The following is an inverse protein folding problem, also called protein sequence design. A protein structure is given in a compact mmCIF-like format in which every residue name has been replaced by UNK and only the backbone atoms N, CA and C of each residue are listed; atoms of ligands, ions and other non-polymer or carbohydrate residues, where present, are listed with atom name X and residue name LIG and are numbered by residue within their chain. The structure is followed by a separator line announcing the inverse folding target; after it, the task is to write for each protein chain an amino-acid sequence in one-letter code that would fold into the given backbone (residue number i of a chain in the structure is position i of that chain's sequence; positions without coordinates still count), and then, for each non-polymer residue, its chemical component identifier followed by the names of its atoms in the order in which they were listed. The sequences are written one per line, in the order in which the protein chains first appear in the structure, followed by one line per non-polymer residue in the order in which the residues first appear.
data_IF_977895654466
#
_entry.id   IF_977895654466
#
_cell.length_a   1.000
_cell.length_b   1.000
_cell.length_c   1.000
_cell.angle_alpha   90.00
_cell.angle_beta   90.00
_cell.angle_gamma   90.00
#
_symmetry.space_group_name_H-M   'P 1'
#
loop_
_entity.id
_entity.type
_entity.pdbx_description
1 polymer ?
#
# COMPACT_ATOMS: atom_id res chain seq x y z
N UNK A 1 -27.14 47.48 0.47
CA UNK A 1 -27.25 45.48 -0.02
C UNK A 1 -25.94 45.15 0.61
N UNK A 2 -26.11 44.31 1.96
CA UNK A 2 -24.98 43.19 2.39
C UNK A 2 -24.96 42.03 1.94
N UNK A 3 -23.72 41.31 1.83
CA UNK A 3 -23.59 40.22 0.67
C UNK A 3 -23.85 39.21 1.84
N UNK A 4 -23.90 38.04 1.46
CA UNK A 4 -23.97 36.44 2.56
C UNK A 4 -23.18 36.66 3.05
N UNK A 5 -24.28 35.70 4.36
CA UNK A 5 -23.46 35.43 6.03
C UNK A 5 -22.40 34.33 5.51
N UNK A 6 -22.46 33.19 4.89
CA UNK A 6 -22.06 32.13 4.30
C UNK A 6 -21.21 32.18 2.70
N UNK A 7 -20.15 32.03 2.10
CA UNK A 7 -19.35 32.09 1.07
C UNK A 7 -19.09 30.44 1.18
N UNK A 8 -19.32 29.96 0.01
CA UNK A 8 -18.74 28.36 -0.27
C UNK A 8 -18.16 28.64 -1.72
N UNK A 9 -17.27 28.17 -1.97
CA UNK A 9 -16.13 27.97 -3.15
C UNK A 9 -16.27 26.00 -2.81
N UNK A 10 -16.56 26.02 -4.17
CA UNK A 10 -16.58 24.38 -4.28
C UNK A 10 -15.61 23.92 -5.60
N UNK A 11 -15.11 22.64 -5.66
CA UNK A 11 -14.80 21.96 -7.12
C UNK A 11 -14.88 20.89 -6.95
N UNK A 12 -14.61 19.84 -8.08
CA UNK A 12 -14.56 18.15 -8.13
C UNK A 12 -14.20 18.08 -9.60
N UNK A 13 -13.03 16.98 -9.25
CA UNK A 13 -12.90 16.25 -10.52
C UNK A 13 -12.92 14.47 -10.45
N UNK A 14 -12.66 14.01 -11.36
CA UNK A 14 -12.61 12.69 -11.60
C UNK A 14 -10.94 12.40 -11.74
N UNK A 15 -10.51 11.41 -10.94
CA UNK A 15 -9.26 10.52 -11.05
C UNK A 15 -9.61 8.90 -11.43
N UNK A 16 -9.12 8.48 -12.51
CA UNK A 16 -8.65 7.05 -13.15
C UNK A 16 -8.05 6.68 -12.34
N UNK A 17 -8.00 6.48 -11.22
CA UNK A 17 -7.37 5.94 -9.68
C UNK A 17 -8.39 5.34 -8.61
N UNK A 18 -8.74 4.23 -7.79
CA UNK A 18 -9.63 4.10 -6.77
C UNK A 18 -9.24 4.97 -5.61
N UNK A 19 -10.58 5.02 -5.06
CA UNK A 19 -10.49 5.82 -3.90
C UNK A 19 -9.37 5.53 -2.59
N UNK A 20 -9.00 4.27 -2.97
CA UNK A 20 -7.90 3.79 -1.81
C UNK A 20 -6.38 4.33 -1.87
N UNK A 21 -6.21 4.37 -3.27
CA UNK A 21 -5.34 5.07 -3.76
C UNK A 21 -5.04 6.79 -3.70
N UNK A 22 -6.01 7.47 -3.78
CA UNK A 22 -6.43 8.64 -3.64
C UNK A 22 -6.50 9.04 -2.20
N UNK A 23 -7.06 8.44 -1.26
CA UNK A 23 -7.15 8.77 -0.23
C UNK A 23 -6.04 9.08 0.66
N UNK A 24 -4.70 8.48 0.55
CA UNK A 24 -3.37 8.91 0.86
C UNK A 24 -2.96 10.27 0.79
N UNK A 25 -3.20 10.68 -0.46
CA UNK A 25 -2.98 12.21 -0.58
C UNK A 25 -3.75 13.09 -0.10
N UNK A 26 -5.04 12.76 -0.07
CA UNK A 26 -5.79 14.13 0.66
C UNK A 26 -5.69 13.98 1.97
N UNK A 27 -5.83 12.37 2.73
CA UNK A 27 -5.85 12.56 4.70
C UNK A 27 -4.25 12.93 4.92
N UNK A 28 -3.28 13.14 4.15
CA UNK A 28 -1.73 13.27 5.16
C UNK A 28 -1.47 14.80 4.17
N UNK A 29 -1.26 16.01 5.52
CA UNK A 29 -1.49 17.37 5.70
C UNK A 29 -0.14 17.72 4.20
N UNK A 30 1.31 16.63 4.84
CA UNK A 30 2.56 16.18 4.21
C UNK A 30 2.18 15.76 2.35
N UNK A 31 1.06 15.23 2.51
CA UNK A 31 1.02 14.80 0.93
C UNK A 31 -0.06 15.83 0.23
N UNK A 32 -0.68 16.46 1.12
CA UNK A 32 -1.72 17.15 0.36
C UNK A 32 -0.84 18.58 -0.23
N UNK A 33 0.25 18.86 1.12
CA UNK A 33 0.96 20.20 0.11
C UNK A 33 1.74 20.14 -0.93
N UNK A 34 2.01 18.91 -1.56
CA UNK A 34 2.54 18.58 -2.42
C UNK A 34 2.03 18.60 -3.91
N UNK A 35 0.37 18.87 -4.09
CA UNK A 35 -0.02 19.69 -5.00
C UNK A 35 -0.87 20.68 -4.96
N UNK A 36 -0.66 21.25 -3.61
CA UNK A 36 -1.19 22.71 -2.94
C UNK A 36 -0.65 23.50 -4.25
N UNK A 37 -1.85 24.28 -4.73
CA UNK A 37 -1.35 25.62 -5.41
C UNK A 37 -0.37 26.69 -4.95
N UNK A 38 -0.88 26.99 -3.60
CA UNK A 38 -0.61 27.49 -3.09
C UNK A 38 1.19 27.34 -2.55
N UNK A 39 1.62 26.51 -2.89
CA UNK A 39 3.00 25.98 -2.84
C UNK A 39 3.89 26.62 -3.84
N UNK A 40 3.26 26.76 -4.81
CA UNK A 40 3.60 27.02 -6.18
C UNK A 40 3.72 28.83 -6.14
N UNK A 41 2.82 29.10 -5.82
CA UNK A 41 2.66 30.62 -5.43
C UNK A 41 3.03 31.52 -4.49
N UNK A 42 3.84 30.79 -3.43
CA UNK A 42 5.48 31.28 -2.49
C UNK A 42 6.02 30.30 -2.66
N UNK A 43 7.30 29.91 -3.45
CA UNK A 43 8.17 28.99 -3.12
C UNK A 43 8.71 28.88 -1.59
N UNK A 44 8.74 30.02 -1.24
CA UNK A 44 10.23 30.74 -0.28
C UNK A 44 9.06 30.56 1.22
N UNK A 45 7.68 30.45 1.35
CA UNK A 45 7.36 30.12 2.52
C UNK A 45 7.53 28.56 3.30
N UNK A 46 7.70 29.27 4.45
CA UNK A 46 8.19 28.48 5.74
C UNK A 46 6.82 27.43 5.73
N UNK A 47 6.99 26.20 5.65
CA UNK A 47 6.07 25.47 6.23
C UNK A 47 6.55 24.19 7.46
N UNK A 48 5.65 24.38 8.27
CA UNK A 48 5.80 23.46 9.15
C UNK A 48 5.03 22.51 9.56
N UNK A 49 4.74 21.53 10.04
CA UNK A 49 4.08 20.04 10.05
C UNK A 49 4.17 19.81 11.74
N UNK A 50 3.20 19.24 12.77
CA UNK A 50 2.87 18.82 13.69
C UNK A 50 1.83 18.36 14.01
N UNK A 51 2.31 17.15 15.02
CA UNK A 51 1.33 16.02 15.24
C UNK A 51 1.35 14.99 14.59
N UNK A 52 0.49 13.68 14.41
CA UNK A 52 1.16 12.31 13.77
C UNK A 52 0.01 12.46 12.27
N UNK A 53 1.09 12.62 11.27
CA UNK A 53 0.38 13.58 9.74
C UNK A 53 -0.61 12.00 9.52
N UNK A 54 -1.57 12.59 8.84
CA UNK A 54 -2.94 11.88 8.16
C UNK A 54 -3.82 11.09 9.65
N UNK A 55 -3.84 11.79 10.73
CA UNK A 55 -4.77 11.77 11.69
C UNK A 55 -5.58 13.05 11.98
N UNK A 56 -6.31 12.59 12.67
CA UNK A 56 -7.16 14.11 13.52
C UNK A 56 -5.93 14.97 14.53
N UNK A 57 -6.13 16.06 14.32
CA UNK A 57 -5.24 17.04 15.19
C UNK A 57 -3.60 17.36 14.37
N UNK A 58 -3.81 16.46 13.28
CA UNK A 58 -2.55 17.05 12.32
C UNK A 58 -2.28 18.55 11.94
N UNK A 59 -1.04 19.46 12.08
CA UNK A 59 -1.70 20.49 11.95
C UNK A 59 -0.04 20.86 10.99
N UNK A 60 -0.43 22.03 9.99
CA UNK A 60 0.41 22.46 9.03
C UNK A 60 0.06 23.70 9.47
N UNK A 61 1.39 24.97 9.31
CA UNK A 61 1.56 25.86 9.79
C UNK A 61 2.57 26.53 8.55
N UNK A 62 2.41 27.64 8.18
CA UNK A 62 2.75 28.51 7.07
C UNK A 62 2.78 29.85 7.24
N UNK A 63 4.02 30.76 6.55
CA UNK A 63 4.45 31.91 6.96
C UNK A 63 5.07 32.07 5.51
N UNK A 64 4.59 33.31 4.77
CA UNK A 64 5.19 33.27 3.36
C UNK A 64 4.75 35.15 3.14
N UNK A 65 5.01 35.58 1.96
CA UNK A 65 5.12 37.19 1.51
C UNK A 65 4.16 37.01 0.78
N UNK A 66 3.59 36.08 -0.22
CA UNK A 66 2.57 35.94 -1.03
C UNK A 66 1.18 35.02 -0.32
N UNK A 67 1.80 34.26 0.55
CA UNK A 67 -0.08 33.19 0.86
C UNK A 67 -0.51 33.37 2.24
N UNK A 68 0.44 34.89 2.84
CA UNK A 68 0.53 35.12 4.26
C UNK A 68 0.56 34.73 5.23
N UNK A 69 0.13 34.48 6.18
CA UNK A 69 0.56 33.59 8.22
C UNK A 69 -0.91 32.85 7.96
N UNK A 70 -0.94 31.63 8.04
CA UNK A 70 -2.06 30.84 8.70
C UNK A 70 -1.62 29.19 9.06
N UNK A 71 -2.70 28.20 9.10
CA UNK A 71 -2.39 27.34 9.76
C UNK A 71 -3.88 26.14 9.64
N UNK A 72 -3.86 24.96 9.23
CA UNK A 72 -4.65 24.06 8.64
C UNK A 72 -4.40 22.48 9.43
N UNK A 73 -5.62 22.67 10.09
CA UNK A 73 -5.57 21.04 11.28
C UNK A 73 -6.31 20.44 10.74
N UNK A 74 -6.30 19.10 10.48
CA UNK A 74 -7.42 17.85 10.37
C UNK A 74 -8.00 17.32 11.49
N UNK A 75 -9.40 18.08 11.21
CA UNK A 75 -10.73 17.64 12.38
C UNK A 75 -11.72 16.35 12.47
N UNK A 76 -11.60 15.89 11.16
CA UNK A 76 -12.09 14.51 10.94
C UNK A 76 -11.65 13.85 9.57
N UNK A 77 -11.78 12.58 9.85
CA UNK A 77 -11.43 11.82 8.91
C UNK A 77 -12.60 10.20 8.89
N UNK A 78 -13.05 9.99 7.78
CA UNK A 78 -13.85 8.57 7.11
C UNK A 78 -12.63 7.63 6.24
N UNK A 79 -12.20 7.01 6.52
CA UNK A 79 -11.22 6.28 5.47
C UNK A 79 -12.15 6.44 4.44
N UNK A 80 -11.53 6.50 3.46
CA UNK A 80 -11.76 6.41 2.00
C UNK A 80 -12.61 7.27 1.39
N UNK A 81 -13.64 8.17 2.48
CA UNK A 81 -14.55 8.79 2.41
C UNK A 81 -14.62 10.52 2.59
N UNK A 82 -13.88 11.05 3.07
CA UNK A 82 -13.73 12.44 3.97
C UNK A 82 -12.46 12.64 4.65
N UNK A 83 -12.10 14.00 4.04
CA UNK A 83 -11.33 14.39 4.80
C UNK A 83 -11.86 15.91 5.18
N UNK A 84 -11.86 16.38 6.92
CA UNK A 84 -12.45 17.52 7.38
C UNK A 84 -11.28 18.37 7.86
N UNK A 85 -11.18 19.46 7.87
CA UNK A 85 -10.23 20.03 8.28
C UNK A 85 -10.49 22.00 8.65
N UNK A 86 -10.11 22.21 9.84
CA UNK A 86 -10.41 23.81 9.78
C UNK A 86 -8.84 24.77 9.23
N UNK A 87 -9.43 25.59 8.57
CA UNK A 87 -8.54 26.62 7.68
C UNK A 87 -8.26 27.84 8.77
N UNK A 88 -7.15 28.14 9.56
CA UNK A 88 -6.57 29.74 10.13
C UNK A 88 -6.27 30.43 9.29
N UNK A 89 -6.07 31.52 8.95
CA UNK A 89 -5.98 32.98 8.62
C UNK A 89 -5.20 33.92 9.94
N UNK A 90 -4.37 34.07 9.86
CA UNK A 90 -3.55 35.43 10.79
C UNK A 90 -3.29 36.37 10.18
N UNK A 91 -2.66 36.18 8.74
CA UNK A 91 -2.34 37.08 7.87
C UNK A 91 -2.53 37.21 6.59
N UNK A 92 -2.92 38.42 5.97
CA UNK A 92 -2.95 39.73 6.30
C UNK A 92 -4.73 39.86 7.56
N UNK A 93 -5.22 39.37 7.38
CA UNK A 93 -6.78 40.01 7.94
C UNK A 93 -7.04 37.79 8.78
N UNK A 94 -7.48 38.24 9.83
CA UNK A 94 -7.83 36.99 10.81
C UNK A 94 -9.04 36.33 9.81
N UNK A 95 -9.20 35.42 9.91
CA UNK A 95 -10.46 34.28 9.41
C UNK A 95 -10.30 32.84 9.35
N UNK A 96 -11.46 32.97 9.48
CA UNK A 96 -11.62 31.13 9.24
C UNK A 96 -12.66 30.53 8.47
N UNK A 97 -12.16 28.98 7.86
CA UNK A 97 -12.89 28.74 6.83
C UNK A 97 -12.91 26.86 7.19
N UNK A 98 -13.65 26.01 6.96
CA UNK A 98 -14.02 24.53 7.00
C UNK A 98 -13.52 23.94 5.64
N UNK A 99 -12.80 23.38 5.14
CA UNK A 99 -12.49 22.64 4.06
C UNK A 99 -12.92 21.18 4.69
N UNK A 100 -13.40 20.84 3.24
CA UNK A 100 -14.24 19.55 2.89
C UNK A 100 -13.38 19.23 1.63
N UNK A 101 -12.99 18.03 2.04
CA UNK A 101 -12.32 16.52 0.98
C UNK A 101 -13.34 15.73 1.01
N UNK A 102 -14.67 15.38 -0.28
CA UNK A 102 -14.89 14.45 -0.41
C UNK A 102 -14.58 13.20 -1.10
N UNK A 103 -14.55 12.28 -1.09
CA UNK A 103 -14.19 10.89 -2.43
C UNK A 103 -15.21 10.07 -2.12
N UNK A 104 -15.67 10.05 -3.31
CA UNK A 104 -16.75 8.63 -3.28
C UNK A 104 -16.31 7.95 -4.77
N UNK A 105 -16.54 6.81 -5.05
CA UNK A 105 -16.06 5.99 -6.07
C UNK A 105 -17.19 6.14 -7.32
N UNK A 106 -16.61 6.88 -8.84
CA UNK A 106 -16.97 6.95 -9.87
C UNK A 106 -16.77 6.06 -11.04
N UNK A 107 -17.10 5.25 -11.45
CA UNK A 107 -17.41 4.29 -12.04
C UNK A 107 -16.17 3.35 -11.59
N UNK A 108 -14.80 3.04 -12.31
CA UNK A 108 -13.71 2.51 -11.97
C UNK A 108 -12.56 3.55 -11.24
N UNK A 109 -13.24 4.49 -11.19
CA UNK A 109 -12.15 5.56 -11.12
C UNK A 109 -12.99 6.11 -9.33
N UNK A 110 -12.46 7.93 -8.95
CA UNK A 110 -13.04 8.08 -7.97
C UNK A 110 -13.00 9.72 -8.09
N UNK A 111 -14.29 9.83 -7.66
CA UNK A 111 -14.92 11.49 -7.61
C UNK A 111 -14.09 12.42 -6.29
N UNK A 112 -12.71 13.28 -6.22
CA UNK A 112 -12.86 14.24 -5.56
C UNK A 112 -13.61 15.40 -5.54
N UNK A 113 -14.24 15.70 -4.50
CA UNK A 113 -15.08 17.28 -4.04
C UNK A 113 -14.25 17.85 -3.13
N UNK A 114 -13.74 19.08 -3.02
CA UNK A 114 -13.07 20.19 -3.02
C UNK A 114 -13.89 20.92 -2.48
N UNK A 115 -14.60 21.17 -1.33
CA UNK A 115 -15.23 22.56 -0.61
C UNK A 115 -14.67 23.08 0.55
N UNK A 116 -14.84 24.62 0.28
CA UNK A 116 -14.62 25.44 1.60
C UNK A 116 -15.59 26.19 1.58
N UNK A 117 -15.81 26.30 3.27
CA UNK A 117 -17.14 27.34 4.14
C UNK A 117 -16.10 28.04 5.19
N UNK A 118 -16.46 29.58 4.02
CA UNK A 118 -16.47 30.57 5.41
C UNK A 118 -17.59 31.28 5.59
N UNK A 119 -17.78 31.36 6.95
CA UNK A 119 -18.59 32.53 7.51
C UNK A 119 -18.46 33.67 8.16
N UNK A 120 -18.91 34.41 7.47
CA UNK A 120 -18.56 36.14 7.07
C UNK A 120 -19.08 36.59 7.77
N UNK A 121 -18.14 37.88 8.26
CA UNK A 121 -17.99 38.74 9.99
C UNK A 121 -18.77 40.05 8.99
N UNK A 122 -19.37 40.99 9.59
CA UNK A 122 -19.78 41.98 8.87
C UNK A 122 -19.27 42.71 7.89
N UNK A 123 -18.07 42.82 7.94
CA UNK A 123 -16.90 43.39 7.23
C UNK A 123 -16.91 42.52 5.84
N UNK A 124 -16.64 41.43 5.73
CA UNK A 124 -16.17 40.55 4.90
C UNK A 124 -18.14 40.42 3.78
N UNK A 125 -19.00 40.55 4.79
CA UNK A 125 -19.99 40.89 3.79
C UNK A 125 -20.22 41.85 3.09
N UNK A 126 -19.75 43.28 3.76
CA UNK A 126 -19.53 44.50 2.67
C UNK A 126 -18.82 44.49 1.69
N UNK A 127 -17.91 43.81 1.71
CA UNK A 127 -16.51 43.02 0.61
C UNK A 127 -17.07 42.34 -0.73
N UNK A 128 -17.82 41.10 -0.01
CA UNK A 128 -18.18 40.37 -1.04
C UNK A 128 -19.69 40.77 -1.68
N UNK A 129 -20.11 42.02 -1.58
CA UNK A 129 -20.87 42.81 -2.95
C UNK A 129 -20.01 42.97 -4.06
N UNK A 130 -18.61 43.46 -3.32
CA UNK A 130 -17.84 43.59 -4.70
C UNK A 130 -16.51 42.56 -4.91
N UNK A 131 -16.30 41.74 -4.49
CA UNK A 131 -15.65 40.62 -4.49
C UNK A 131 -16.24 39.19 -4.83
N UNK A 132 -16.03 38.64 -5.93
CA UNK A 132 -16.83 37.06 -5.88
C UNK A 132 -15.57 36.09 -5.79
N UNK A 133 -15.51 35.67 -4.38
CA UNK A 133 -14.74 34.66 -3.82
C UNK A 133 -14.49 33.32 -5.04
N UNK A 134 -15.70 32.92 -5.39
CA UNK A 134 -15.38 31.70 -6.03
C UNK A 134 -14.71 32.09 -7.66
N UNK A 135 -14.65 33.33 -7.84
CA UNK A 135 -13.68 33.48 -9.15
C UNK A 135 -12.70 33.82 -8.90
N UNK A 136 -12.25 33.82 -7.48
CA UNK A 136 -10.54 34.24 -7.25
C UNK A 136 -10.33 33.01 -6.25
N UNK A 137 -10.57 32.27 -5.82
CA UNK A 137 -10.08 31.17 -5.38
C UNK A 137 -10.59 29.95 -5.75
N UNK A 138 -11.71 29.86 -7.09
CA UNK A 138 -11.82 28.47 -7.82
C UNK A 138 -10.90 28.01 -8.83
N UNK A 139 -10.18 28.89 -9.47
CA UNK A 139 -9.28 28.78 -10.29
C UNK A 139 -7.74 27.99 -9.49
N UNK A 140 -7.65 28.43 -8.09
CA UNK A 140 -6.36 27.73 -7.50
C UNK A 140 -7.13 25.94 -7.32
N UNK A 141 -8.13 26.02 -6.84
CA UNK A 141 -8.85 24.61 -6.36
C UNK A 141 -8.96 23.92 -7.97
N UNK A 142 -9.14 24.37 -8.85
CA UNK A 142 -8.81 23.45 -9.91
C UNK A 142 -7.67 22.96 -10.36
N UNK A 143 -6.85 24.07 -10.52
CA UNK A 143 -5.52 23.99 -10.48
C UNK A 143 -5.29 22.26 -9.21
N UNK A 144 -5.09 22.70 -7.88
CA UNK A 144 -4.84 21.62 -6.87
C UNK A 144 -5.53 20.81 -7.38
N UNK A 145 -6.48 20.37 -7.65
CA UNK A 145 -7.95 19.24 -8.26
C UNK A 145 -6.99 18.30 -9.79
N UNK A 146 -5.82 18.99 -10.28
CA UNK A 146 -5.67 19.10 -11.74
C UNK A 146 -4.26 18.67 -11.44
N UNK A 147 -3.52 18.82 -10.23
CA UNK A 147 -2.57 18.39 -9.67
C UNK A 147 -2.82 17.19 -9.32
N UNK A 148 -3.98 17.08 -8.05
CA UNK A 148 -3.99 15.68 -7.43
C UNK A 148 -4.23 14.50 -8.51
N UNK A 149 -4.79 15.28 -9.31
CA UNK A 149 -5.67 13.89 -10.66
C UNK A 149 -4.02 13.32 -11.13
N UNK A 150 -3.10 14.20 -11.71
CA UNK A 150 -2.32 13.75 -12.25
C UNK A 150 -1.58 12.92 -11.48
N UNK A 151 -1.24 13.25 -10.17
CA UNK A 151 0.22 12.69 -9.38
C UNK A 151 -0.47 11.06 -8.93
N UNK A 152 -2.38 11.15 -8.29
CA UNK A 152 -3.03 10.00 -8.23
C UNK A 152 -2.56 9.13 -9.75
N UNK A 153 -3.17 9.73 -10.23
CA UNK A 153 -3.00 8.43 -11.48
C UNK A 153 -2.01 8.08 -12.36
N UNK A 154 -0.69 9.00 -12.01
CA UNK A 154 0.32 8.31 -12.17
C UNK A 154 1.33 7.26 -11.44
N UNK A 155 0.79 7.41 -10.28
CA UNK A 155 1.37 6.47 -8.87
C UNK A 155 0.51 4.87 -9.08
N UNK A 156 -1.11 5.37 -9.05
CA UNK A 156 -1.74 4.04 -9.61
C UNK A 156 -1.41 3.50 -10.83
N UNK A 157 -1.15 4.03 -12.11
CA UNK A 157 -0.37 3.58 -13.31
C UNK A 157 0.97 2.52 -12.95
N UNK A 158 1.79 3.45 -11.75
CA UNK A 158 2.96 3.24 -11.62
C UNK A 158 3.17 1.69 -10.85
N UNK A 159 2.20 1.53 -9.71
CA UNK A 159 2.00 0.01 -9.26
C UNK A 159 0.82 -0.45 -9.91
N UNK A 160 0.61 -0.20 -11.01
CA UNK A 160 -0.11 -1.25 -11.38
C UNK A 160 0.94 -1.71 -12.98
N UNK A 161 2.28 -1.26 -13.32
CA UNK A 161 3.13 -1.73 -14.08
C UNK A 161 3.75 -2.48 -13.64
N UNK A 162 4.38 -2.27 -12.29
CA UNK A 162 5.30 -2.98 -11.30
C UNK A 162 4.52 -4.47 -11.21
N UNK A 163 3.11 -4.40 -10.76
CA UNK A 163 2.69 -5.78 -10.45
C UNK A 163 2.16 -6.57 -11.59
N UNK A 164 1.73 -5.82 -13.07
CA UNK A 164 2.47 -6.84 -14.04
C UNK A 164 3.38 -7.22 -14.56
N UNK A 165 4.33 -6.70 -14.23
CA UNK A 165 6.10 -6.61 -14.73
C UNK A 165 6.18 -7.83 -13.67
N UNK A 166 5.72 -8.04 -12.53
CA UNK A 166 5.86 -9.35 -12.05
C UNK A 166 4.71 -10.34 -12.14
N UNK A 167 3.57 -10.58 -12.49
CA UNK A 167 2.49 -11.03 -13.06
C UNK A 167 2.82 -12.18 -14.24
N UNK A 168 2.89 -13.72 -13.92
CA UNK A 168 3.02 -14.50 -14.91
C UNK A 168 2.44 -15.70 -14.98
N UNK A 169 1.67 -15.59 -15.62
CA UNK A 169 0.42 -16.71 -16.31
C UNK A 169 -0.60 -16.74 -14.95
N UNK A 170 -1.05 -15.35 -14.53
CA UNK A 170 -1.42 -14.56 -13.41
C UNK A 170 -0.98 -15.23 -12.08
N UNK A 171 0.16 -15.74 -11.90
CA UNK A 171 0.84 -15.67 -10.04
C UNK A 171 1.66 -14.39 -10.47
N UNK A 172 1.95 -13.79 -9.16
CA UNK A 172 2.34 -12.76 -8.69
C UNK A 172 3.46 -13.10 -8.30
N UNK A 173 4.45 -12.86 -8.85
CA UNK A 173 6.16 -13.90 -8.84
C UNK A 173 7.12 -12.72 -7.89
N UNK A 174 7.17 -12.75 -6.90
CA UNK A 174 8.31 -12.31 -5.71
C UNK A 174 9.66 -12.70 -5.72
N UNK A 175 10.61 -11.76 -5.44
CA UNK A 175 11.95 -11.56 -4.56
C UNK A 175 11.68 -11.95 -3.60
N UNK A 176 11.96 -12.64 -2.62
CA UNK A 176 12.35 -12.76 -1.15
C UNK A 176 13.36 -12.87 -0.70
N UNK A 177 14.20 -12.87 0.56
CA UNK A 177 15.23 -13.01 1.34
C UNK A 177 15.04 -13.91 1.90
N UNK A 178 15.41 -15.10 1.39
CA UNK A 178 15.31 -16.23 2.47
C UNK A 178 16.07 -16.39 3.14
N UNK A 179 16.08 -16.68 4.50
CA UNK A 179 17.02 -16.95 5.47
C UNK A 179 17.72 -18.19 5.58
N UNK A 180 19.07 -18.57 6.20
CA UNK A 180 19.30 -20.30 6.59
C UNK A 180 18.13 -21.27 7.26
N UNK A 181 17.71 -22.14 6.26
CA UNK A 181 17.03 -23.02 7.07
C UNK A 181 17.44 -24.62 6.92
N UNK A 182 17.13 -24.93 8.38
CA UNK A 182 17.58 -26.52 8.58
C UNK A 182 16.16 -27.40 8.41
N UNK A 183 16.42 -28.23 7.61
CA UNK A 183 15.41 -29.07 7.41
C UNK A 183 15.62 -30.84 7.86
N UNK A 184 14.38 -31.48 8.11
CA UNK A 184 14.55 -33.14 8.26
C UNK A 184 13.62 -33.57 8.05
N UNK A 185 13.95 -34.68 6.84
CA UNK A 185 13.41 -35.46 6.02
C UNK A 185 13.63 -36.60 5.65
N UNK A 186 13.49 -37.14 4.73
CA UNK A 186 13.71 -38.51 3.70
C UNK A 186 13.57 -38.17 2.48
N UNK A 187 15.31 -38.07 2.15
CA UNK A 187 15.23 -37.95 0.46
C UNK A 187 15.41 -39.12 -0.46
N UNK A 188 14.86 -39.45 -1.66
CA UNK A 188 14.68 -39.94 -2.49
C UNK A 188 14.45 -39.74 -3.35
N UNK A 189 14.60 -40.37 -4.96
CA UNK A 189 14.40 -39.81 -6.03
C UNK A 189 12.93 -41.10 -6.57
N UNK A 190 12.05 -40.42 -6.87
CA UNK A 190 10.64 -40.68 -6.83
C UNK A 190 9.84 -40.62 -8.03
N UNK A 191 8.99 -41.63 -8.78
CA UNK A 191 8.46 -41.30 -9.97
C UNK A 191 7.30 -40.65 -9.53
N UNK A 192 6.98 -39.37 -10.72
CA UNK A 192 5.63 -38.79 -10.22
C UNK A 192 4.37 -39.48 -9.82
N UNK A 193 3.93 -40.36 -10.23
CA UNK A 193 2.78 -40.99 -9.73
C UNK A 193 2.61 -41.17 -8.16
N UNK A 194 4.05 -41.33 -7.69
CA UNK A 194 3.97 -41.80 -6.07
C UNK A 194 4.27 -41.16 -5.49
N UNK A 195 4.94 -39.53 -5.65
CA UNK A 195 4.87 -37.95 -4.97
C UNK A 195 4.01 -37.99 -3.80
N UNK A 196 2.89 -38.37 -3.66
CA UNK A 196 1.80 -37.80 -3.29
C UNK A 196 1.83 -38.69 -2.13
N UNK A 197 1.61 -40.12 -2.63
CA UNK A 197 2.13 -40.96 -1.36
C UNK A 197 3.30 -40.88 -1.09
N UNK A 198 4.52 -40.74 -1.29
CA UNK A 198 5.64 -40.60 -0.48
C UNK A 198 5.87 -39.31 0.02
N UNK A 199 5.26 -38.41 0.18
CA UNK A 199 5.12 -36.99 0.86
C UNK A 199 4.34 -37.48 2.04
N UNK A 200 3.15 -38.00 2.03
CA UNK A 200 1.94 -38.10 2.79
C UNK A 200 2.65 -39.21 3.65
N UNK A 201 3.54 -40.54 3.55
CA UNK A 201 3.83 -41.63 4.52
C UNK A 201 5.37 -40.53 4.99
N UNK A 202 5.56 -40.21 4.40
CA UNK A 202 7.26 -39.34 5.24
C UNK A 202 7.15 -37.98 6.12
N UNK A 203 5.89 -37.43 5.74
CA UNK A 203 5.53 -36.30 6.95
C UNK A 203 5.18 -36.84 8.11
N UNK A 204 4.26 -38.35 7.98
CA UNK A 204 3.88 -38.66 9.43
C UNK A 204 5.00 -39.55 9.96
N UNK A 205 5.80 -39.67 9.32
CA UNK A 205 7.28 -40.80 9.54
C UNK A 205 7.72 -39.42 10.60
N UNK A 206 8.17 -38.66 9.48
CA UNK A 206 9.01 -37.63 10.03
C UNK A 206 8.68 -36.80 11.27
N UNK A 207 7.21 -36.68 11.30
CA UNK A 207 6.41 -36.05 12.29
C UNK A 207 6.71 -36.88 13.65
N UNK A 208 6.25 -37.76 14.19
CA UNK A 208 6.65 -38.78 14.48
C UNK A 208 7.98 -38.96 15.53
N UNK A 209 9.03 -38.85 14.44
CA UNK A 209 10.48 -39.15 14.83
C UNK A 209 10.91 -38.21 15.54
N UNK A 210 10.70 -36.79 15.00
CA UNK A 210 10.82 -35.41 15.37
C UNK A 210 10.30 -35.27 16.79
N UNK A 211 8.99 -35.62 17.27
CA UNK A 211 8.42 -35.34 18.65
C UNK A 211 8.93 -36.51 19.21
N UNK A 212 9.12 -37.36 18.66
CA UNK A 212 9.68 -38.79 19.54
C UNK A 212 11.26 -37.90 20.92
N UNK A 213 11.94 -37.31 19.42
CA UNK A 213 13.33 -36.59 19.65
C UNK A 213 13.20 -35.44 20.47
N UNK A 214 12.42 -34.86 20.85
CA UNK A 214 11.98 -33.73 20.92
C UNK A 214 12.37 -32.55 20.49
N UNK A 215 12.68 -32.91 19.18
CA UNK A 215 12.69 -31.59 17.96
C UNK A 215 12.26 -30.63 17.77
N UNK A 216 11.91 -29.14 18.20
CA UNK A 216 11.08 -28.47 17.77
C UNK A 216 11.16 -27.93 16.46
N UNK A 217 9.64 -28.36 15.84
CA UNK A 217 9.61 -27.85 14.37
C UNK A 217 9.29 -26.13 14.40
N UNK A 218 9.82 -25.34 13.16
CA UNK A 218 10.00 -24.57 13.10
C UNK A 218 8.52 -23.68 12.05
N UNK A 219 8.62 -24.26 11.58
CA UNK A 219 7.54 -24.15 10.32
C UNK A 219 6.79 -25.13 9.78
N UNK A 220 5.89 -24.95 8.97
CA UNK A 220 5.11 -25.82 8.42
C UNK A 220 5.66 -26.49 7.77
N UNK A 221 5.09 -28.05 7.16
CA UNK A 221 6.33 -29.49 6.58
C UNK A 221 6.11 -28.41 5.08
N UNK A 222 7.24 -29.13 4.49
CA UNK A 222 7.74 -28.47 3.24
C UNK A 222 8.45 -29.67 1.96
N UNK A 223 8.21 -29.52 0.91
CA UNK A 223 8.94 -30.43 0.01
C UNK A 223 9.84 -30.11 -1.00
N UNK A 224 11.32 -30.53 -0.46
CA UNK A 224 11.85 -29.80 -1.12
C UNK A 224 12.38 -30.61 -2.40
N UNK A 225 12.57 -29.86 -3.76
CA UNK A 225 12.95 -31.05 -4.81
C UNK A 225 14.29 -30.49 -5.13
N UNK A 226 14.96 -31.08 -5.74
CA UNK A 226 16.62 -31.06 -5.93
C UNK A 226 17.16 -30.92 -7.55
N UNK A 227 15.79 -32.00 -8.17
CA UNK A 227 16.01 -32.16 -9.47
C UNK A 227 14.65 -32.49 -10.29
N UNK A 228 14.61 -32.19 -11.74
CA UNK A 228 13.18 -33.17 -12.03
C UNK A 228 13.80 -33.76 -13.40
N UNK A 229 13.65 -35.29 -13.47
CA UNK A 229 13.96 -36.34 -14.86
C UNK A 229 12.34 -36.26 -15.31
N UNK A 230 12.26 -35.25 -16.47
CA UNK A 230 10.93 -35.53 -17.08
C UNK A 230 10.63 -36.81 -18.10
N UNK A 231 11.83 -37.45 -18.68
CA UNK A 231 12.29 -38.86 -19.18
C UNK A 231 11.74 -39.83 -18.53
N UNK A 232 12.73 -39.93 -17.48
CA UNK A 232 12.05 -40.39 -16.81
C UNK A 232 11.32 -40.67 -15.37
N UNK A 233 10.34 -39.83 -15.37
CA UNK A 233 8.71 -39.23 -14.94
C UNK A 233 9.48 -39.58 -13.41
N UNK A 234 10.46 -38.64 -12.73
CA UNK A 234 10.77 -38.91 -11.50
C UNK A 234 11.20 -37.91 -11.17
N UNK A 235 11.44 -37.56 -9.81
CA UNK A 235 12.26 -36.29 -8.88
C UNK A 235 12.88 -36.67 -7.62
N UNK A 236 14.35 -35.86 -7.57
CA UNK A 236 14.84 -36.29 -6.46
C UNK A 236 14.34 -35.06 -5.59
N UNK A 237 13.89 -35.53 -4.53
CA UNK A 237 12.90 -34.86 -3.22
C UNK A 237 12.78 -35.30 -1.96
N UNK A 238 12.69 -34.19 -1.14
CA UNK A 238 12.59 -34.47 0.68
C UNK A 238 11.71 -33.76 0.53
N UNK A 239 10.37 -34.51 1.28
CA UNK A 239 9.65 -34.31 2.53
C UNK A 239 10.09 -34.10 3.71
N UNK A 240 10.19 -32.69 4.27
CA UNK A 240 10.79 -32.31 5.13
C UNK A 240 9.84 -31.41 6.72
N UNK A 241 10.27 -31.62 7.12
CA UNK A 241 10.12 -30.59 8.57
C UNK A 241 11.15 -29.59 8.78
N UNK A 242 10.59 -27.91 8.76
CA UNK A 242 11.95 -27.18 8.92
C UNK A 242 12.30 -27.12 10.68
N UNK A 243 13.30 -27.02 11.00
CA UNK A 243 13.77 -27.48 12.33
C UNK A 243 14.32 -25.92 12.85
N UNK A 244 14.21 -25.72 14.45
CA UNK A 244 15.08 -24.93 14.71
C UNK A 244 17.17 -25.67 14.83
N UNK A 245 17.70 -25.02 14.06
CA UNK A 245 18.94 -25.30 13.81
C UNK A 245 20.01 -25.29 15.23
N UNK A 246 19.63 -26.75 15.19
CA UNK A 246 21.09 -27.79 16.02
C UNK A 246 21.97 -28.37 15.24
N UNK A 247 23.16 -27.65 15.05
CA UNK A 247 24.04 -28.51 14.29
C UNK A 247 24.57 -30.02 14.21
N UNK A 248 23.64 -30.36 15.32
CA UNK A 248 23.84 -32.02 15.37
C UNK A 248 22.43 -32.80 16.00
N UNK A 249 21.70 -32.34 14.96
CA UNK A 249 19.68 -33.74 14.54
C UNK A 249 20.69 -34.63 13.68
N UNK A 250 21.15 -35.56 14.28
CA UNK A 250 21.46 -36.92 13.27
C UNK A 250 20.08 -37.93 13.92
N UNK A 251 18.92 -37.88 12.84
CA UNK A 251 17.83 -39.04 13.15
C UNK A 251 17.99 -40.42 12.06
N UNK A 252 18.57 -40.81 13.18
CA UNK A 252 18.10 -42.61 12.08
C UNK A 252 17.83 -42.65 11.13
N UNK A 253 17.51 -43.18 9.91
CA UNK A 253 17.07 -43.48 9.07
C UNK A 253 16.40 -41.78 8.43
N UNK A 254 17.19 -40.33 8.78
CA UNK A 254 16.51 -39.21 8.20
C UNK A 254 17.24 -38.08 7.83
N UNK A 255 17.20 -37.81 7.02
CA UNK A 255 18.24 -37.08 6.43
C UNK A 255 17.75 -35.46 6.95
N UNK A 256 18.91 -35.00 7.15
CA UNK A 256 19.79 -33.34 7.47
C UNK A 256 20.04 -32.68 6.36
N UNK A 257 19.43 -31.11 6.12
CA UNK A 257 20.14 -30.28 5.11
C UNK A 257 19.46 -29.04 5.20
N UNK A 258 20.54 -28.01 4.90
CA UNK A 258 20.76 -26.88 5.44
C UNK A 258 20.64 -26.43 4.12
N UNK A 259 19.33 -25.57 3.96
CA UNK A 259 19.61 -24.50 2.79
C UNK A 259 20.74 -23.24 3.17
N UNK A 260 20.89 -22.45 2.33
CA UNK A 260 21.98 -21.80 2.55
C UNK A 260 20.70 -19.88 2.84
N UNK A 261 21.22 -19.08 3.25
CA UNK A 261 20.48 -18.03 3.46
C UNK A 261 20.59 -17.39 1.77
N UNK A 262 19.91 -17.01 0.89
CA UNK A 262 19.27 -16.81 -0.37
C UNK A 262 18.48 -15.76 -1.10
N UNK A 263 18.44 -15.09 -2.08
CA UNK A 263 17.52 -14.54 -2.90
C UNK A 263 16.72 -15.75 -3.58
N UNK A 264 15.10 -15.71 -3.19
CA UNK A 264 14.46 -16.83 -3.64
C UNK A 264 13.52 -15.98 -4.57
N UNK A 265 12.86 -17.00 -5.88
CA UNK A 265 11.96 -16.58 -6.26
C UNK A 265 10.40 -17.20 -5.68
N UNK A 266 9.07 -16.34 -5.03
CA UNK A 266 8.26 -16.78 -4.54
C UNK A 266 6.98 -16.47 -4.68
N UNK A 267 6.32 -17.51 -4.67
CA UNK A 267 4.14 -17.53 -4.98
C UNK A 267 4.05 -18.03 -4.15
N UNK A 268 2.38 -17.36 -3.98
CA UNK A 268 1.48 -17.56 -2.71
C UNK A 268 0.95 -18.46 -3.96
N UNK A 269 0.76 -19.58 -3.91
CA UNK A 269 -0.40 -20.61 -4.38
C UNK A 269 -1.25 -20.71 -3.14
N UNK A 270 -2.79 -20.21 -3.80
CA UNK A 270 -3.84 -20.46 -3.06
C UNK A 270 -4.58 -21.28 -4.04
N UNK A 271 -4.59 -23.17 -3.91
CA UNK A 271 -5.86 -23.69 -4.59
C UNK A 271 -5.46 -25.35 -4.09
N UNK A 272 -5.85 -25.62 -5.06
CA UNK A 272 -5.56 -27.19 -5.04
C UNK A 272 -4.97 -28.11 -5.18
N UNK A 273 -4.04 -29.03 -4.26
CA UNK A 273 -2.13 -29.04 -4.51
C UNK A 273 -1.69 -30.28 -5.67
N UNK A 274 -3.45 -30.80 -6.83
CA UNK A 274 -2.88 -31.23 -8.22
C UNK A 274 -2.66 -30.02 -9.19
N UNK A 275 -3.11 -28.99 -8.67
CA UNK A 275 -2.41 -27.77 -9.72
C UNK A 275 -1.54 -27.13 -9.44
N UNK A 276 -0.92 -27.22 -8.08
CA UNK A 276 0.32 -26.51 -7.73
C UNK A 276 1.68 -26.47 -8.74
N UNK A 277 1.67 -27.04 -9.84
CA UNK A 277 2.11 -27.41 -10.87
C UNK A 277 2.56 -25.76 -12.01
N UNK A 278 1.05 -25.04 -12.20
CA UNK A 278 1.08 -23.77 -12.83
C UNK A 278 1.71 -22.86 -12.03
N UNK A 279 2.16 -22.83 -10.89
CA UNK A 279 2.99 -21.77 -10.17
C UNK A 279 4.18 -21.84 -10.54
N UNK A 280 4.97 -23.07 -10.76
CA UNK A 280 5.82 -23.48 -11.36
C UNK A 280 6.08 -23.36 -12.41
N UNK A 281 5.58 -23.24 -13.87
CA UNK A 281 5.48 -23.10 -14.91
C UNK A 281 5.51 -21.62 -14.89
N UNK A 282 5.04 -20.80 -13.96
CA UNK A 282 4.88 -19.10 -13.73
C UNK A 282 6.24 -18.90 -13.85
N UNK A 283 7.07 -19.46 -13.13
CA UNK A 283 8.27 -19.12 -12.69
C UNK A 283 9.25 -19.30 -13.82
N UNK A 284 9.30 -20.22 -14.56
CA UNK A 284 9.69 -20.62 -15.46
C UNK A 284 9.64 -19.95 -16.87
N UNK A 285 8.45 -18.80 -16.82
CA UNK A 285 8.32 -17.73 -17.99
C UNK A 285 9.28 -16.88 -17.45
N UNK A 286 9.36 -16.42 -16.31
CA UNK A 286 10.20 -15.24 -15.51
C UNK A 286 11.74 -15.39 -15.64
N UNK A 287 12.37 -16.63 -15.82
CA UNK A 287 13.59 -16.74 -15.40
C UNK A 287 14.09 -17.30 -17.22
#
# INVERSE_FOLDING_TARGET
LIGPKTTVVERSTVIAAPVESVYPHISSLKESFKWSPWRDADKDQKTTFSGTDGTVGSIQEWVGDTVGTGSQEIIELESNKHVGSTLKFIEPFESQAKVDLDLATEGDGSKVTWKMTTQNNFMARVMNVFMNMDEMIGPDFENGLTKLKVMSEAEHAAVAAELAAKTFRGYVIETIDRPEMTYVGKRAVTRFADIQRFIGSTYGAVGAALGKAQVPMSGSPSALYFSYDEKGMSADMMPAFPVKAASDIALAGYTTYTTPASKALHIPYMGAYDRSGEGHYAMDEMI
#
